data_IF_990375828966
#
_entry.id   IF_990375828966
#
_cell.length_a   1.000
_cell.length_b   1.000
_cell.length_c   1.000
_cell.angle_alpha   90.00
_cell.angle_beta   90.00
_cell.angle_gamma   90.00
#
_symmetry.space_group_name_H-M   'P 1'
#
loop_
_entity.id
_entity.type
_entity.pdbx_description
1 polymer ?
#
# COMPACT_ATOMS: atom_id res chain seq x y z
N UNK A 1 5.80 9.72 7.89
CA UNK A 1 5.00 10.01 7.14
C UNK A 1 4.84 8.62 5.72
N UNK A 2 3.91 7.85 5.99
CA UNK A 2 3.21 6.90 4.80
C UNK A 2 2.04 6.88 4.07
N UNK A 3 2.97 6.76 2.59
CA UNK A 3 1.80 7.10 1.54
C UNK A 3 2.48 5.99 0.19
N UNK A 4 1.81 5.36 -0.52
CA UNK A 4 2.00 4.57 -1.86
C UNK A 4 2.05 5.73 -2.98
N UNK A 5 3.05 5.19 -4.21
CA UNK A 5 3.21 6.23 -5.31
C UNK A 5 1.89 6.24 -6.29
N UNK A 6 0.87 4.99 -6.03
CA UNK A 6 -0.52 5.07 -6.84
C UNK A 6 -1.36 6.62 -6.10
N UNK A 7 -1.04 6.31 -4.87
CA UNK A 7 -1.86 8.25 -4.25
C UNK A 7 -0.83 9.11 -4.36
N UNK A 8 0.36 8.89 -4.36
CA UNK A 8 0.94 10.03 -4.83
C UNK A 8 0.91 10.99 -6.53
N UNK A 9 0.82 9.88 -7.30
CA UNK A 9 0.29 10.09 -8.44
C UNK A 9 -1.49 10.84 -8.90
N UNK A 10 -2.35 10.63 -7.42
CA UNK A 10 -3.21 11.09 -7.55
C UNK A 10 -3.04 12.57 -7.36
N UNK A 11 -2.19 13.06 -6.88
CA UNK A 11 -1.66 14.82 -6.73
C UNK A 11 -0.64 15.49 -7.93
N UNK A 12 -0.02 14.21 -8.27
CA UNK A 12 1.25 14.55 -9.35
C UNK A 12 1.42 13.68 -10.77
N UNK A 13 1.34 14.43 -11.54
CA UNK A 13 1.37 13.81 -12.99
C UNK A 13 2.77 13.53 -13.30
N UNK A 14 3.38 12.46 -12.80
CA UNK A 14 5.05 12.01 -13.12
C UNK A 14 5.00 10.88 -13.54
N UNK A 15 6.13 10.16 -14.34
CA UNK A 15 6.84 9.37 -14.88
C UNK A 15 7.98 8.32 -14.13
N UNK A 16 8.42 9.36 -13.50
CA UNK A 16 9.22 9.10 -12.27
C UNK A 16 9.08 7.65 -11.66
N UNK A 17 10.26 6.87 -11.63
CA UNK A 17 10.23 5.58 -10.78
C UNK A 17 10.27 5.66 -9.27
N UNK A 18 10.02 4.89 -8.49
CA UNK A 18 9.60 4.95 -7.00
C UNK A 18 11.62 5.27 -6.22
N UNK A 19 12.26 4.70 -7.02
CA UNK A 19 13.45 4.98 -6.76
C UNK A 19 13.90 6.96 -7.25
N UNK A 20 13.44 6.86 -8.38
CA UNK A 20 14.15 8.39 -8.64
C UNK A 20 13.22 9.44 -7.34
N UNK A 21 11.71 9.15 -7.15
CA UNK A 21 11.36 10.00 -6.28
C UNK A 21 11.66 10.27 -5.06
N UNK A 22 12.05 8.93 -4.93
CA UNK A 22 13.03 8.45 -3.29
C UNK A 22 13.91 9.38 -3.22
N UNK A 23 14.87 9.32 -3.98
CA UNK A 23 15.97 9.77 -3.95
C UNK A 23 15.67 11.92 -4.28
N UNK A 24 14.78 12.09 -5.30
CA UNK A 24 14.39 13.17 -4.88
C UNK A 24 13.95 14.19 -3.82
N UNK A 25 13.01 13.31 -2.81
CA UNK A 25 12.26 14.00 -2.13
C UNK A 25 13.64 13.85 -0.67
N UNK A 26 14.63 12.68 -0.75
CA UNK A 26 16.21 13.64 0.40
C UNK A 26 16.18 14.48 -0.03
N UNK A 27 16.51 14.79 -1.23
CA UNK A 27 17.25 16.21 -1.79
C UNK A 27 16.94 17.31 -1.73
N UNK A 28 15.83 17.44 -1.89
CA UNK A 28 14.68 18.39 -0.94
C UNK A 28 14.50 18.43 0.68
N UNK A 29 15.25 17.65 1.58
CA UNK A 29 15.31 17.55 2.61
C UNK A 29 14.18 16.87 3.55
N UNK A 30 12.94 16.04 2.31
CA UNK A 30 12.25 14.84 3.13
C UNK A 30 13.14 14.07 2.88
N UNK A 31 13.19 13.08 4.33
CA UNK A 31 14.34 11.89 4.35
C UNK A 31 13.26 10.64 3.91
N UNK A 32 13.75 10.35 3.08
CA UNK A 32 12.90 8.45 2.97
C UNK A 32 13.53 7.41 3.42
N UNK A 33 12.77 6.97 5.00
CA UNK A 33 14.09 6.06 5.73
C UNK A 33 13.57 4.83 5.29
N UNK A 34 12.48 4.65 4.31
CA UNK A 34 12.52 3.05 3.76
C UNK A 34 11.67 3.15 2.17
N UNK A 35 11.75 2.46 1.17
CA UNK A 35 10.48 2.35 -0.03
C UNK A 35 11.11 0.98 0.46
N UNK A 36 9.29 0.33 0.29
CA UNK A 36 8.79 -1.02 0.53
C UNK A 36 8.35 -1.30 -1.05
N UNK A 37 8.65 -2.28 -1.71
CA UNK A 37 8.01 -2.99 -2.94
C UNK A 37 7.78 -4.15 -2.44
N UNK A 38 6.83 -4.64 -1.87
CA UNK A 38 6.22 -6.05 -1.80
C UNK A 38 5.94 -7.14 -2.98
N UNK A 39 6.48 -6.01 -4.28
CA UNK A 39 6.02 -6.80 -5.76
C UNK A 39 7.31 -7.20 -5.67
N UNK A 40 8.51 -7.11 -5.91
CA UNK A 40 9.71 -7.24 -5.97
C UNK A 40 10.19 -8.49 -5.10
N UNK A 41 9.78 -8.66 -3.78
CA UNK A 41 9.77 -9.86 -2.83
C UNK A 41 8.48 -10.92 -3.37
N UNK A 42 7.73 -10.99 -4.58
CA UNK A 42 6.88 -11.50 -4.27
C UNK A 42 7.01 -12.28 -6.43
N UNK A 43 8.33 -11.87 -6.61
CA UNK A 43 8.48 -11.90 -7.77
C UNK A 43 8.89 -13.47 -8.26
N UNK A 44 8.23 -14.16 -8.90
CA UNK A 44 8.04 -15.54 -9.10
C UNK A 44 6.82 -16.28 -9.32
N UNK A 45 5.99 -15.63 -8.06
CA UNK A 45 4.67 -16.03 -7.69
C UNK A 45 3.75 -16.00 -8.28
N UNK A 46 3.29 -16.70 -8.23
CA UNK A 46 1.65 -16.77 -9.58
C UNK A 46 0.56 -17.37 -9.00
N UNK A 47 -0.79 -16.75 -10.01
CA UNK A 47 -1.83 -17.73 -9.99
C UNK A 47 -2.25 -18.94 -10.41
N UNK A 48 -2.26 -20.08 -9.83
CA UNK A 48 -2.47 -21.09 -10.41
C UNK A 48 -3.20 -22.32 -10.38
N UNK A 49 -3.73 -23.11 -11.52
CA UNK A 49 -5.03 -23.81 -11.03
C UNK A 49 -4.54 -25.23 -10.81
N UNK A 50 -5.30 -26.18 -9.62
CA UNK A 50 -4.82 -27.46 -9.29
C UNK A 50 -5.85 -28.01 -10.00
N UNK A 51 -5.46 -28.80 -10.76
CA UNK A 51 -5.92 -29.72 -11.84
C UNK A 51 -6.41 -31.19 -11.05
N UNK A 52 -5.51 -31.71 -10.39
CA UNK A 52 -5.92 -32.74 -9.38
C UNK A 52 -5.20 -32.76 -8.12
N UNK A 53 -5.64 -33.34 -7.28
CA UNK A 53 -5.31 -33.55 -6.09
C UNK A 53 -5.67 -34.84 -4.78
N UNK A 54 -4.23 -35.37 -5.08
CA UNK A 54 -4.58 -36.87 -4.53
C UNK A 54 -3.90 -37.24 -3.46
N UNK A 55 -4.36 -38.40 -2.75
CA UNK A 55 -4.10 -39.03 -1.29
C UNK A 55 -2.93 -39.16 -1.83
N UNK A 56 -1.56 -38.61 -0.92
CA UNK A 56 0.00 -38.97 -0.88
C UNK A 56 0.19 -40.47 -0.65
N UNK A 57 0.90 -41.34 -1.18
CA UNK A 57 0.82 -42.73 -1.04
C UNK A 57 1.36 -43.08 0.64
N UNK A 58 2.12 -42.17 0.60
CA UNK A 58 3.30 -42.61 2.31
C UNK A 58 2.89 -41.68 3.24
N UNK A 59 1.57 -40.83 3.37
CA UNK A 59 1.06 -39.77 4.34
C UNK A 59 -0.52 -39.75 4.70
N UNK A 60 -0.83 -39.50 5.55
CA UNK A 60 -2.18 -39.44 5.56
C UNK A 60 -2.77 -38.27 5.50
N UNK A 61 -1.40 -37.15 5.95
CA UNK A 61 -2.67 -35.57 5.95
C UNK A 61 -1.67 -34.97 4.74
N UNK A 62 -1.01 -35.46 4.00
CA UNK A 62 -0.65 -34.74 2.53
C UNK A 62 -1.30 -35.18 1.50
N UNK A 63 -1.16 -33.81 0.20
CA UNK A 63 -1.84 -34.61 -1.08
C UNK A 63 -1.05 -34.09 -2.00
N UNK A 64 -0.82 -35.13 -3.49
CA UNK A 64 0.02 -34.64 -4.57
C UNK A 64 -1.13 -34.43 -5.36
N UNK A 65 -0.36 -32.66 -5.70
CA UNK A 65 -1.52 -31.87 -6.27
C UNK A 65 -0.59 -31.86 -8.02
N UNK A 66 -1.76 -31.59 -8.87
CA UNK A 66 -0.89 -31.25 -10.22
C UNK A 66 -1.52 -29.77 -10.42
N UNK A 67 -0.42 -28.89 -10.27
CA UNK A 67 -0.29 -27.62 -10.64
C UNK A 67 -0.25 -26.85 -11.59
N UNK A 68 -0.98 -25.81 -12.47
CA UNK A 68 -1.28 -25.64 -13.50
C UNK A 68 -1.06 -23.61 -13.51
N UNK A 69 0.24 -23.42 -13.63
CA UNK A 69 0.56 -22.33 -13.65
C UNK A 69 0.08 -21.10 -14.50
N UNK A 70 -0.37 -21.36 -16.35
CA UNK A 70 -1.18 -20.67 -17.09
C UNK A 70 -0.34 -21.40 -18.13
N UNK A 71 1.22 -22.38 -18.50
CA UNK A 71 1.67 -22.73 -19.56
C UNK A 71 1.53 -24.15 -19.79
N UNK A 72 0.33 -24.93 -19.47
CA UNK A 72 -0.18 -25.37 -19.90
C UNK A 72 0.58 -27.05 -19.97
N UNK A 73 1.38 -26.99 -18.71
CA UNK A 73 2.75 -27.85 -18.22
C UNK A 73 2.20 -28.16 -17.09
N UNK A 74 1.37 -28.69 -15.97
CA UNK A 74 1.18 -29.33 -14.67
C UNK A 74 2.41 -29.58 -14.04
N UNK A 75 2.42 -29.12 -13.01
CA UNK A 75 3.73 -29.29 -11.85
C UNK A 75 3.25 -30.27 -11.06
N UNK A 76 3.74 -30.80 -10.63
CA UNK A 76 3.70 -31.72 -8.82
C UNK A 76 4.11 -31.19 -7.75
N UNK A 77 3.62 -31.17 -6.78
CA UNK A 77 3.31 -30.43 -5.76
C UNK A 77 2.62 -31.44 -4.63
N UNK A 78 3.70 -31.28 -3.98
CA UNK A 78 3.20 -32.21 -2.19
C UNK A 78 2.83 -31.04 -1.73
N UNK A 79 1.45 -30.78 -0.92
CA UNK A 79 0.55 -30.18 -0.51
C UNK A 79 0.04 -30.45 0.83
N UNK A 80 0.53 -30.10 2.08
CA UNK A 80 0.26 -30.12 3.15
C UNK A 80 -1.36 -29.94 3.97
N UNK A 81 -1.60 -28.84 3.34
CA UNK A 81 -3.08 -27.91 3.53
C UNK A 81 -4.42 -28.38 3.23
N UNK A 82 -5.46 -28.81 4.49
CA UNK A 82 -6.13 -29.16 4.27
C UNK A 82 -7.36 -28.86 3.17
N UNK A 83 -7.32 -27.17 3.03
CA UNK A 83 -8.51 -27.05 1.77
C UNK A 83 -8.02 -27.26 0.41
N UNK A 84 -6.60 -27.79 0.52
CA UNK A 84 -6.32 -28.52 -1.05
C UNK A 84 -6.84 -29.68 -1.44
N UNK A 85 -7.74 -29.24 -3.04
CA UNK A 85 -8.72 -30.04 -3.79
C UNK A 85 -8.40 -29.73 -4.98
N UNK A 86 -8.42 -30.53 -6.02
CA UNK A 86 -8.99 -30.23 -7.59
C UNK A 86 -10.28 -29.66 -8.09
N UNK A 87 -9.66 -28.16 -8.80
CA UNK A 87 -10.29 -27.32 -9.39
C UNK A 87 -10.12 -26.14 -9.26
N UNK A 88 -9.37 -26.10 -7.74
CA UNK A 88 -9.24 -24.66 -6.83
C UNK A 88 -7.86 -23.69 -7.76
N UNK A 89 -8.22 -22.81 -7.76
CA UNK A 89 -7.13 -21.53 -7.89
C UNK A 89 -6.76 -21.10 -7.03
N UNK A 90 -5.22 -20.94 -6.76
CA UNK A 90 -4.27 -20.63 -5.56
C UNK A 90 -3.51 -20.19 -5.75
N UNK A 91 -2.48 -19.64 -4.75
CA UNK A 91 -1.08 -18.90 -5.29
C UNK A 91 -0.05 -20.05 -5.47
N UNK A 92 1.05 -19.63 -6.19
CA UNK A 92 1.89 -20.66 -6.08
C UNK A 92 3.38 -19.87 -6.46
N UNK A 93 4.19 -20.85 -5.96
CA UNK A 93 5.39 -20.93 -5.75
C UNK A 93 6.54 -21.70 -6.36
N UNK A 94 6.69 -21.84 -7.85
CA UNK A 94 7.79 -22.71 -8.24
C UNK A 94 8.90 -22.72 -7.97
N UNK A 95 9.96 -23.70 -8.18
CA UNK A 95 11.08 -24.04 -7.53
C UNK A 95 11.84 -22.83 -7.80
N UNK A 96 12.89 -22.45 -7.23
CA UNK A 96 13.77 -21.34 -7.54
C UNK A 96 13.19 -20.11 -7.18
N UNK A 97 11.90 -20.28 -6.12
CA UNK A 97 11.34 -19.00 -6.01
C UNK A 97 11.22 -18.14 -4.36
N UNK A 98 11.90 -16.99 -4.19
CA UNK A 98 11.82 -16.60 -2.88
C UNK A 98 10.62 -16.51 -2.08
N UNK A 99 10.39 -17.00 -0.74
CA UNK A 99 9.13 -16.99 -0.21
C UNK A 99 9.23 -15.79 1.39
N UNK A 100 8.54 -14.96 1.01
CA UNK A 100 8.81 -13.42 2.16
C UNK A 100 8.65 -13.76 3.23
N UNK A 101 7.68 -14.86 3.62
CA UNK A 101 6.98 -15.05 5.05
C UNK A 101 8.15 -15.62 5.63
N UNK A 102 8.56 -16.55 4.91
CA UNK A 102 9.65 -17.32 5.62
C UNK A 102 11.25 -17.05 5.33
N UNK A 103 11.52 -16.22 4.42
CA UNK A 103 12.81 -15.83 4.19
C UNK A 103 13.59 -17.21 3.60
N UNK A 104 12.88 -17.93 2.44
CA UNK A 104 13.78 -19.24 2.16
C UNK A 104 14.00 -18.94 0.84
N UNK A 105 14.37 -19.78 0.06
CA UNK A 105 14.66 -19.65 -1.67
C UNK A 105 13.94 -21.50 -1.40
N UNK A 106 12.87 -21.48 -2.35
CA UNK A 106 12.54 -22.58 -2.37
C UNK A 106 12.90 -23.64 -3.17
N UNK A 107 13.45 -25.10 -2.91
CA UNK A 107 14.19 -26.07 -3.62
C UNK A 107 13.23 -26.76 -4.16
N UNK A 108 13.55 -27.74 -4.97
CA UNK A 108 13.12 -29.03 -5.77
C UNK A 108 13.63 -29.74 -4.23
N UNK A 109 12.14 -30.53 -3.95
CA UNK A 109 12.51 -31.57 -2.67
C UNK A 109 11.53 -32.60 -3.15
N UNK A 110 11.86 -33.67 -2.39
CA UNK A 110 11.20 -34.83 -2.23
C UNK A 110 10.63 -34.88 -0.77
N UNK A 111 9.39 -35.20 -0.59
CA UNK A 111 8.55 -35.35 0.61
C UNK A 111 7.93 -36.92 0.97
N UNK A 112 8.71 -37.39 1.54
CA UNK A 112 8.31 -38.85 1.89
C UNK A 112 8.12 -39.82 0.55
N UNK A 113 9.17 -40.02 -0.31
CA UNK A 113 9.66 -40.31 -1.14
C UNK A 113 8.80 -39.82 -2.75
N UNK A 114 8.12 -38.83 -2.63
CA UNK A 114 7.32 -38.09 -3.97
C UNK A 114 7.97 -36.95 -4.17
N UNK A 115 8.30 -36.34 -5.18
CA UNK A 115 8.79 -35.17 -5.87
C UNK A 115 8.08 -33.83 -5.81
N UNK A 116 8.55 -32.56 -5.06
CA UNK A 116 7.55 -31.70 -5.26
C UNK A 116 8.48 -30.54 -5.92
N UNK A 117 7.84 -29.72 -6.88
CA UNK A 117 8.67 -29.23 -7.63
C UNK A 117 7.87 -27.68 -7.45
N UNK A 118 7.60 -26.99 -6.27
CA UNK A 118 6.71 -26.38 -6.01
C UNK A 118 6.39 -25.82 -4.92
N UNK A 119 5.43 -25.21 -4.60
CA UNK A 119 4.99 -25.26 -3.08
C UNK A 119 3.49 -24.01 -3.43
N UNK A 120 2.36 -24.59 -2.92
CA UNK A 120 0.79 -23.82 -3.02
C UNK A 120 1.04 -23.02 -1.11
N UNK A 121 0.60 -21.71 -1.91
CA UNK A 121 1.37 -20.93 -0.27
C UNK A 121 0.14 -20.46 0.50
N UNK A 122 0.39 -20.07 1.55
CA UNK A 122 -0.74 -19.61 2.59
C UNK A 122 -0.76 -18.16 2.91
N UNK A 123 -1.29 -17.21 3.51
CA UNK A 123 -1.23 -15.96 3.87
C UNK A 123 0.36 -15.78 4.53
N UNK A 124 0.46 -16.58 5.45
CA UNK A 124 2.05 -16.58 6.06
C UNK A 124 3.40 -16.57 5.57
N UNK A 125 3.28 -17.73 4.43
CA UNK A 125 4.33 -17.73 3.73
C UNK A 125 4.24 -16.33 2.65
N UNK A 126 3.29 -15.80 2.50
CA UNK A 126 3.60 -14.67 1.30
C UNK A 126 3.82 -13.33 2.85
N UNK A 127 3.84 -13.43 3.95
CA UNK A 127 4.15 -12.27 4.78
C UNK A 127 3.04 -11.42 5.06
N UNK A 128 2.03 -12.01 4.63
CA UNK A 128 0.88 -11.18 4.18
C UNK A 128 0.24 -11.54 5.87
N UNK A 129 -0.12 -12.04 6.46
CA UNK A 129 -0.48 -12.37 7.73
C UNK A 129 -0.13 -13.36 8.51
N UNK A 130 -0.54 -13.87 9.93
CA UNK A 130 0.20 -15.32 10.40
C UNK A 130 -1.08 -16.31 10.61
N UNK A 131 -1.81 -16.25 9.67
CA UNK A 131 -2.90 -17.43 8.95
C UNK A 131 -2.12 -18.26 7.74
N UNK A 132 -1.97 -19.09 8.62
CA UNK A 132 -1.47 -20.79 8.02
C UNK A 132 -2.10 -21.51 8.18
N UNK A 133 -3.67 -21.74 8.55
CA UNK A 133 -4.81 -22.75 8.52
C UNK A 133 -5.28 -23.23 6.65
N UNK A 134 -4.74 -22.62 6.33
CA UNK A 134 -4.58 -23.59 4.98
C UNK A 134 -3.89 -22.49 3.59
N UNK A 135 -4.01 -22.88 2.22
CA UNK A 135 -3.33 -22.09 1.54
C UNK A 135 -4.14 -21.05 0.86
N UNK A 136 -4.26 -20.27 0.34
CA UNK A 136 -4.84 -18.84 -0.38
C UNK A 136 -5.94 -19.22 -1.40
N UNK A 137 -7.08 -19.37 -0.90
CA UNK A 137 -7.62 -19.99 -2.16
C UNK A 137 -8.83 -18.52 -2.97
N UNK A 138 -8.87 -18.57 -4.19
CA UNK A 138 -8.95 -17.48 -4.90
C UNK A 138 -9.88 -18.11 -5.97
N UNK A 139 -11.28 -16.90 -6.22
CA UNK A 139 -12.24 -17.16 -7.00
C UNK A 139 -11.66 -17.99 -8.16
N UNK A 140 -12.71 -18.51 -9.12
CA UNK A 140 -12.69 -19.95 -9.85
C UNK A 140 -12.51 -19.31 -11.29
N UNK A 141 -12.48 -17.48 -11.32
CA UNK A 141 -12.14 -16.80 -12.61
C UNK A 141 -11.15 -15.90 -12.36
N UNK A 142 -10.43 -16.03 -11.21
CA UNK A 142 -9.03 -15.50 -10.94
C UNK A 142 -7.82 -16.20 -12.73
N UNK A 143 -7.45 -14.98 -12.70
CA UNK A 143 -6.53 -15.35 -14.09
C UNK A 143 -5.28 -15.91 -13.93
N UNK A 144 -5.67 -17.57 -14.11
CA UNK A 144 -4.41 -18.34 -14.02
C UNK A 144 -2.75 -17.97 -15.06
N UNK A 145 -1.85 -18.32 -14.18
CA UNK A 145 -0.58 -17.66 -14.67
C UNK A 145 -0.32 -16.25 -14.33
N UNK A 146 -1.19 -15.05 -14.19
CA UNK A 146 -0.94 -14.10 -13.51
C UNK A 146 0.10 -13.95 -12.53
N UNK A 147 0.57 -12.80 -12.14
CA UNK A 147 1.37 -12.71 -10.96
C UNK A 147 0.57 -12.00 -10.09
N UNK A 148 1.24 -12.14 -9.26
CA UNK A 148 0.10 -12.56 -7.38
C UNK A 148 0.20 -11.69 -7.00
N UNK A 149 1.33 -10.87 -7.38
CA UNK A 149 1.10 -9.22 -6.72
C UNK A 149 0.25 -8.19 -7.48
N UNK A 150 0.54 -8.20 -8.85
CA UNK A 150 -0.55 -7.63 -9.83
C UNK A 150 -1.80 -8.20 -9.17
N UNK A 151 -2.20 -9.25 -9.10
CA UNK A 151 -3.62 -9.69 -8.57
C UNK A 151 -3.92 -8.88 -7.64
N UNK A 152 -3.67 -9.24 -6.53
CA UNK A 152 -3.68 -8.65 -4.76
C UNK A 152 -3.45 -7.36 -4.63
N UNK A 153 -3.26 -6.16 -5.56
CA UNK A 153 -2.24 -4.94 -5.89
C UNK A 153 -1.60 -4.21 -4.55
N UNK A 154 -0.39 -5.65 -4.96
CA UNK A 154 0.46 -5.15 -3.61
C UNK A 154 1.82 -4.70 -4.85
N UNK A 155 1.40 -4.45 -6.10
CA UNK A 155 2.08 -3.98 -6.69
C UNK A 155 2.53 -2.07 -6.55
N UNK A 156 2.18 -1.49 -5.61
CA UNK A 156 2.18 -0.71 -5.36
C UNK A 156 3.50 -0.19 -4.29
N UNK A 157 4.51 0.48 -4.53
CA UNK A 157 5.63 0.57 -3.42
C UNK A 157 4.85 1.88 -2.69
N UNK A 158 5.37 1.80 -1.51
CA UNK A 158 5.18 2.47 -0.53
C UNK A 158 6.57 3.25 0.35
N UNK A 159 6.10 4.11 0.38
CA UNK A 159 7.41 5.39 0.53
C UNK A 159 6.97 5.59 2.52
N UNK A 160 8.18 5.41 3.00
CA UNK A 160 8.21 6.27 4.89
C UNK A 160 9.19 6.80 4.55
N UNK A 161 8.57 8.27 4.86
CA UNK A 161 8.99 9.66 4.87
C UNK A 161 9.34 10.65 6.36
N UNK A 162 10.81 10.46 6.94
CA UNK A 162 10.37 11.19 8.21
C UNK A 162 10.75 12.78 7.65
N UNK A 163 9.15 13.62 8.36
CA UNK A 163 8.88 15.24 8.17
C UNK A 163 8.73 15.55 9.30
N UNK A 164 10.73 16.46 9.36
CA UNK A 164 10.86 17.42 10.39
C UNK A 164 9.39 18.14 10.94
N UNK A 165 9.54 18.71 12.41
CA UNK A 165 8.25 19.03 12.49
C UNK A 165 7.94 21.03 12.35
N UNK A 166 9.42 21.61 10.99
CA UNK A 166 9.12 22.82 10.55
C UNK A 166 8.46 22.31 9.43
N UNK A 167 8.03 21.01 8.76
CA UNK A 167 7.53 20.78 7.58
C UNK A 167 6.36 20.15 7.20
N UNK A 168 5.13 20.82 8.25
CA UNK A 168 3.95 20.35 9.25
C UNK A 168 3.20 20.39 7.64
N UNK A 169 3.36 20.99 6.28
CA UNK A 169 3.32 20.90 5.28
C UNK A 169 3.15 19.66 4.54
N UNK A 170 4.33 19.11 4.70
CA UNK A 170 4.44 17.51 4.06
C UNK A 170 3.92 16.55 4.85
N UNK A 171 2.88 16.72 5.93
CA UNK A 171 2.27 15.73 6.29
C UNK A 171 1.04 14.73 5.71
N UNK A 172 0.89 15.58 4.54
CA UNK A 172 -0.20 14.91 3.85
C UNK A 172 0.55 14.49 2.48
N UNK A 173 0.31 13.84 1.82
CA UNK A 173 0.54 13.85 0.37
C UNK A 173 0.81 14.52 -0.55
N UNK A 174 -0.21 15.90 -0.51
CA UNK A 174 -0.47 16.91 -1.17
C UNK A 174 0.23 17.86 -1.47
N UNK A 175 1.19 18.14 -0.36
CA UNK A 175 2.22 18.94 0.33
C UNK A 175 3.49 18.60 -0.22
N UNK A 176 3.73 17.13 -0.53
CA UNK A 176 5.04 16.26 -1.13
C UNK A 176 4.88 16.43 -2.48
N UNK A 177 3.64 16.39 -2.74
CA UNK A 177 3.16 16.52 -4.41
C UNK A 177 3.70 17.80 -4.90
N UNK A 178 3.25 18.67 -3.96
CA UNK A 178 3.63 20.15 -4.35
C UNK A 178 5.08 20.56 -4.74
N UNK A 179 5.83 19.63 -3.39
CA UNK A 179 7.17 19.85 -3.01
C UNK A 179 8.21 19.14 -4.29
N UNK A 180 7.62 18.07 -4.78
CA UNK A 180 8.26 17.04 -6.01
C UNK A 180 7.77 18.05 -7.29
N UNK A 181 6.62 18.58 -7.45
CA UNK A 181 6.51 19.01 -8.71
C UNK A 181 7.51 20.64 -8.49
N UNK A 182 7.84 21.03 -7.60
CA UNK A 182 8.59 22.34 -7.49
C UNK A 182 9.81 22.02 -8.07
N UNK A 183 10.44 20.97 -7.36
CA UNK A 183 11.33 19.75 -7.97
C UNK A 183 11.70 19.35 -9.20
N UNK A 184 10.75 19.71 -10.13
CA UNK A 184 10.75 19.60 -11.73
C UNK A 184 10.54 17.42 -11.66
N UNK A 185 9.67 17.17 -10.85
CA UNK A 185 9.53 15.47 -10.63
C UNK A 185 8.23 15.38 -11.69
N UNK A 186 7.60 16.77 -11.96
CA UNK A 186 6.74 16.20 -12.45
C UNK A 186 5.50 17.60 -12.60
N UNK A 187 4.32 17.40 -13.01
CA UNK A 187 3.37 18.71 -12.80
C UNK A 187 2.50 18.36 -11.45
N UNK A 188 1.85 19.39 -10.48
CA UNK A 188 0.86 18.98 -9.58
C UNK A 188 -0.37 18.94 -10.12
N UNK A 189 -1.16 18.53 -9.80
CA UNK A 189 -2.37 18.27 -10.09
C UNK A 189 -3.37 18.66 -9.17
N UNK A 190 -3.98 20.25 -9.79
CA UNK A 190 -5.08 20.89 -9.01
C UNK A 190 -6.43 20.13 -8.60
N UNK A 191 -6.51 20.10 -7.33
CA UNK A 191 -7.63 19.69 -6.67
C UNK A 191 -8.78 20.63 -6.05
N UNK A 192 -9.64 21.55 -7.21
CA UNK A 192 -10.57 22.24 -6.05
C UNK A 192 -11.02 21.59 -5.14
N UNK A 193 -11.08 22.66 -4.05
CA UNK A 193 -11.97 22.32 -2.70
C UNK A 193 -12.78 23.21 -2.95
N UNK A 194 -14.55 22.61 -3.36
CA UNK A 194 -15.77 23.52 -3.55
C UNK A 194 -15.95 23.99 -2.18
N UNK A 195 -16.68 25.01 -2.00
CA UNK A 195 -17.01 25.51 -0.25
C UNK A 195 -18.03 24.68 0.10
N UNK A 196 -18.01 24.33 1.52
CA UNK A 196 -19.36 24.05 1.93
C UNK A 196 -19.89 24.98 2.38
N UNK A 197 -20.83 25.46 2.04
CA UNK A 197 -22.20 26.20 3.20
C UNK A 197 -22.62 25.95 4.36
N UNK A 198 -21.96 26.87 5.36
CA UNK A 198 -22.32 27.12 6.43
C UNK A 198 -23.71 26.84 6.64
N UNK A 199 -24.54 25.87 7.68
CA UNK A 199 -25.47 25.84 8.03
C UNK A 199 -26.14 26.43 9.54
N UNK A 200 -26.43 27.51 9.31
CA UNK A 200 -26.92 28.16 10.84
C UNK A 200 -25.59 29.44 11.02
N UNK A 201 -25.92 30.14 12.13
CA UNK A 201 -25.04 31.06 12.69
C UNK A 201 -24.01 30.19 13.48
N UNK A 202 -22.87 31.02 13.34
CA UNK A 202 -21.42 30.23 14.16
C UNK A 202 -21.65 31.22 15.31
N UNK A 203 -21.15 30.20 15.99
CA UNK A 203 -21.60 29.88 17.76
C UNK A 203 -20.20 30.80 18.59
N UNK A 204 -19.55 31.04 17.49
CA UNK A 204 -18.02 31.18 17.93
C UNK A 204 -17.54 32.85 17.24
N UNK A 205 -17.49 33.60 18.10
CA UNK A 205 -17.20 34.75 17.82
C UNK A 205 -15.75 35.12 18.14
N UNK A 206 -14.74 35.49 17.18
CA UNK A 206 -13.10 35.53 16.87
C UNK A 206 -13.17 36.66 16.90
N UNK A 207 -12.30 37.62 18.00
CA UNK A 207 -11.86 38.76 18.06
C UNK A 207 -10.39 39.25 18.01
N UNK A 208 -9.94 39.87 16.88
CA UNK A 208 -8.58 39.81 16.46
C UNK A 208 -8.08 41.71 17.39
N UNK A 209 -7.34 41.12 18.17
CA UNK A 209 -6.91 42.21 18.55
C UNK A 209 -5.21 42.37 18.07
N UNK A 210 -5.11 43.10 17.01
CA UNK A 210 -3.92 44.16 16.54
C UNK A 210 -3.55 45.03 17.29
N UNK A 211 -2.21 44.68 18.09
CA UNK A 211 -2.05 46.42 18.69
C UNK A 211 -1.69 47.14 17.03
N UNK A 212 -1.96 48.05 17.50
CA UNK A 212 -2.40 49.61 16.82
C UNK A 212 -1.27 49.94 15.31
N UNK A 213 -1.82 49.59 14.23
CA UNK A 213 -0.93 49.87 13.06
C UNK A 213 -1.93 50.90 12.53
N UNK A 214 -0.37 51.77 12.42
CA UNK A 214 -1.42 53.12 11.44
C UNK A 214 -1.97 52.88 9.79
N UNK A 215 -3.63 52.73 9.52
CA UNK A 215 -3.85 52.44 8.80
C UNK A 215 -3.32 52.58 7.36
N UNK A 216 -3.87 51.11 6.72
CA UNK A 216 -3.62 51.66 5.56
C UNK A 216 -5.30 50.61 5.21
N UNK A 217 -6.05 51.57 4.30
CA UNK A 217 -6.90 50.94 3.93
C UNK A 217 -7.04 49.91 2.71
N UNK A 218 -6.54 48.98 3.09
CA UNK A 218 -6.89 47.76 1.69
C UNK A 218 -7.63 46.83 2.59
N UNK A 219 -7.89 46.19 1.76
CA UNK A 219 -9.14 44.63 1.81
C UNK A 219 -8.06 43.70 2.41
N UNK A 220 -7.93 43.00 2.92
CA UNK A 220 -6.91 41.87 3.56
C UNK A 220 -7.20 40.86 2.11
N UNK A 221 -6.69 40.74 1.26
CA UNK A 221 -6.50 39.43 -0.08
C UNK A 221 -5.29 39.03 0.09
N UNK A 222 -4.33 38.49 1.32
CA UNK A 222 -3.48 38.01 1.65
C UNK A 222 -2.98 37.52 2.99
N UNK A 223 -3.04 35.99 3.37
CA UNK A 223 -2.29 36.30 4.72
C UNK A 223 -0.55 36.56 5.26
N UNK A 224 -0.83 38.07 5.47
CA UNK A 224 0.49 38.73 5.68
C UNK A 224 0.37 37.93 7.08
N UNK A 225 2.02 37.13 7.54
CA UNK A 225 2.10 37.29 9.04
C UNK A 225 2.16 38.31 9.83
N UNK A 226 1.10 38.35 10.53
CA UNK A 226 1.14 39.46 11.92
C UNK A 226 0.96 38.73 12.99
N UNK A 227 2.37 38.92 13.85
CA UNK A 227 2.12 38.41 15.50
C UNK A 227 1.24 39.21 15.87
N UNK A 228 -0.04 38.53 16.07
CA UNK A 228 -1.53 39.13 16.46
C UNK A 228 -1.80 38.01 17.34
N UNK A 229 -2.05 38.07 18.94
CA UNK A 229 -2.87 37.53 19.80
C UNK A 229 -4.48 36.71 19.50
N UNK A 230 -4.77 35.83 18.63
CA UNK A 230 -6.37 35.41 19.04
C UNK A 230 -6.35 34.82 20.09
N UNK A 231 -7.77 35.57 20.29
CA UNK A 231 -8.36 35.19 21.42
C UNK A 231 -9.62 34.41 21.05
N UNK A 232 -10.27 33.50 21.29
CA UNK A 232 -11.40 32.51 21.19
C UNK A 232 -11.94 32.71 22.37
N UNK A 233 -13.79 33.75 22.11
CA UNK A 233 -14.71 33.53 23.37
C UNK A 233 -16.01 32.89 23.23
N UNK A 234 -15.90 31.47 23.60
CA UNK A 234 -17.66 30.92 23.52
C UNK A 234 -18.59 31.54 24.20
N UNK A 235 -19.90 32.05 23.70
CA UNK A 235 -21.04 32.48 23.97
C UNK A 235 -21.27 31.99 25.52
N UNK A 236 -21.66 32.18 26.67
CA UNK A 236 -22.41 31.64 27.84
C UNK A 236 -23.79 30.91 27.64
N UNK A 237 -23.32 29.95 27.83
CA UNK A 237 -25.33 29.29 27.38
C UNK A 237 -26.16 29.50 28.43
N UNK A 238 -26.64 30.03 28.61
CA UNK A 238 -27.74 30.60 29.53
C UNK A 238 -28.80 29.39 29.82
N UNK A 239 -27.99 28.75 30.68
CA UNK A 239 -29.17 28.04 31.36
C UNK A 239 -30.91 28.08 31.56
N UNK A 240 -31.86 28.26 30.62
CA UNK A 240 -33.31 28.01 31.01
C UNK A 240 -33.56 27.11 32.33
N UNK A 241 -33.82 27.43 32.90
CA UNK A 241 -34.69 27.08 34.32
C UNK A 241 -35.42 26.20 33.69
#
# INVERSE_FOLDING_TARGET
MKFTLSWLKEHLEAEADAETIAARLTMIGLEVEQVTDKAADMAGIRLAKVVSANQHPNADRLRVCMVDAGDGKPVQVVCGAPNAHAGMVGVFAPAGTFIPGTGVQLEKGVIRGVESNGMLLSARELGLSDDHSGIIELPDDAPVGAAYAAYAKLDDPLFDVAVTPNRSDCLGVSGIARDLAAAEIGRLIPRPVEPIAGVGPLPITVHLDFGATPSSTSPISSPTTAAGRCTCSTPARSRAI
#
